data_IF_547765785356
#
_entry.id   IF_547765785356
#
_cell.length_a   1.000
_cell.length_b   1.000
_cell.length_c   1.000
_cell.angle_alpha   90.00
_cell.angle_beta   90.00
_cell.angle_gamma   90.00
#
_symmetry.space_group_name_H-M   'P 1'
#
loop_
_entity.id
_entity.type
_entity.pdbx_description
1 polymer ?
#
# COMPACT_ATOMS: atom_id res chain seq x y z
N UNK A 1 4.09 10.25 -20.12
CA UNK A 1 4.41 9.23 -19.70
C UNK A 1 3.94 7.43 -19.91
N UNK A 2 4.33 6.47 -20.52
CA UNK A 2 3.37 5.26 -20.84
C UNK A 2 3.70 4.46 -19.50
N UNK A 3 2.47 4.40 -19.06
CA UNK A 3 2.86 3.59 -17.52
C UNK A 3 2.32 2.19 -18.35
N UNK A 4 3.16 0.60 -17.86
CA UNK A 4 2.55 -0.37 -17.96
C UNK A 4 1.45 -1.24 -17.57
N UNK A 5 0.56 -1.95 -17.55
CA UNK A 5 -0.77 -2.57 -16.81
C UNK A 5 -0.32 -2.39 -15.19
N UNK A 6 1.21 -2.68 -14.82
CA UNK A 6 1.35 -2.61 -13.40
C UNK A 6 2.08 -1.16 -13.12
N UNK A 7 1.87 0.02 -13.69
CA UNK A 7 2.11 1.10 -13.36
C UNK A 7 3.92 1.33 -13.53
N UNK A 8 4.71 0.75 -13.79
CA UNK A 8 6.01 0.69 -13.76
C UNK A 8 6.23 1.65 -15.18
N UNK A 9 7.47 2.47 -14.85
CA UNK A 9 8.08 3.23 -16.01
C UNK A 9 8.37 1.90 -17.23
N UNK A 10 8.63 2.69 -18.90
CA UNK A 10 9.14 1.26 -19.45
C UNK A 10 10.69 0.96 -19.45
N UNK A 11 11.31 0.43 -18.70
CA UNK A 11 12.67 -0.49 -18.56
C UNK A 11 13.11 -0.29 -17.15
N UNK A 12 12.31 0.32 -16.26
CA UNK A 12 12.50 0.10 -14.16
C UNK A 12 12.83 -1.31 -14.45
N UNK A 13 13.93 -1.47 -13.71
CA UNK A 13 13.71 -2.93 -12.74
C UNK A 13 12.49 -3.08 -11.75
N UNK A 14 12.00 -4.74 -12.23
CA UNK A 14 10.85 -5.05 -11.59
C UNK A 14 11.35 -6.24 -10.17
N UNK A 15 10.73 -5.91 -9.17
CA UNK A 15 11.29 -6.33 -8.42
C UNK A 15 9.89 -7.14 -7.65
N UNK A 16 9.82 -8.94 -7.58
CA UNK A 16 8.65 -9.79 -7.50
C UNK A 16 8.46 -10.17 -6.09
N UNK A 17 7.67 -9.65 -5.30
CA UNK A 17 7.34 -10.72 -4.15
C UNK A 17 6.32 -11.96 -4.50
N UNK A 18 6.70 -13.27 -4.49
CA UNK A 18 5.69 -14.33 -4.94
C UNK A 18 5.34 -14.43 -3.01
N UNK A 19 3.97 -15.21 -2.98
CA UNK A 19 3.04 -15.05 -1.56
C UNK A 19 1.85 -16.12 -2.29
N UNK A 20 1.04 -16.89 -1.63
CA UNK A 20 0.07 -17.86 -2.00
C UNK A 20 -1.29 -16.57 -1.83
N UNK A 21 -2.16 -17.06 -2.40
CA UNK A 21 -3.47 -15.73 -2.64
C UNK A 21 -3.96 -15.49 -1.21
N UNK A 22 -4.03 -16.89 -0.08
CA UNK A 22 -4.44 -16.23 0.97
C UNK A 22 -3.27 -15.27 2.15
N UNK A 23 -1.89 -15.72 1.90
CA UNK A 23 -0.74 -14.52 2.46
C UNK A 23 -1.09 -12.99 1.67
N UNK A 24 -1.22 -13.09 0.20
CA UNK A 24 -1.47 -11.81 -0.56
C UNK A 24 -2.76 -10.73 0.09
N UNK A 25 -4.21 -11.91 0.38
CA UNK A 25 -5.37 -11.73 1.36
C UNK A 25 -5.16 -11.04 2.66
N UNK A 26 -4.18 -11.96 3.38
CA UNK A 26 -3.93 -11.74 4.62
C UNK A 26 -3.15 -9.84 5.06
N UNK A 27 -2.56 -9.50 3.96
CA UNK A 27 -1.43 -8.79 3.76
C UNK A 27 -2.42 -7.23 3.17
N UNK A 28 -2.99 -7.90 2.58
CA UNK A 28 -4.13 -6.57 1.89
C UNK A 28 -5.05 -5.95 3.20
N UNK A 29 -5.32 -7.17 3.90
CA UNK A 29 -6.25 -7.08 5.11
C UNK A 29 -4.86 -5.80 5.66
N UNK A 30 -4.41 -6.59 6.50
CA UNK A 30 -3.43 -5.28 7.53
C UNK A 30 -2.79 -4.53 6.52
N UNK A 31 -2.84 -4.34 6.16
CA UNK A 31 -1.78 -2.85 5.20
C UNK A 31 -3.11 -1.72 5.19
N UNK A 32 -4.62 -2.57 5.33
CA UNK A 32 -5.59 -1.31 5.05
C UNK A 32 -6.13 -1.23 6.78
N UNK A 33 -5.79 -1.98 7.50
CA UNK A 33 -5.83 -2.00 9.25
C UNK A 33 -4.59 -0.66 9.43
N UNK A 34 -3.48 -0.42 9.20
CA UNK A 34 -2.36 0.17 9.53
C UNK A 34 -3.05 1.56 8.81
N UNK A 35 -3.36 1.76 7.51
CA UNK A 35 -3.66 2.96 7.27
C UNK A 35 -4.84 3.17 7.80
N UNK A 36 -5.93 2.33 8.60
CA UNK A 36 -6.84 2.94 9.14
C UNK A 36 -6.24 3.32 10.53
N UNK A 37 -5.66 3.09 11.35
CA UNK A 37 -4.93 3.68 12.30
C UNK A 37 -4.08 4.62 11.89
N UNK A 38 -3.08 4.68 11.17
CA UNK A 38 -2.49 5.88 10.97
C UNK A 38 -3.35 7.29 10.72
N UNK A 39 -4.56 6.47 10.24
CA UNK A 39 -5.59 8.18 9.92
C UNK A 39 -6.39 8.59 10.93
N UNK A 40 -6.83 7.73 12.27
CA UNK A 40 -7.22 7.54 13.28
C UNK A 40 -6.12 8.23 14.12
N UNK A 41 -5.11 8.46 14.28
CA UNK A 41 -3.93 8.75 15.00
C UNK A 41 -3.40 9.84 14.67
N UNK A 42 -3.74 10.60 13.06
CA UNK A 42 -3.28 11.65 12.76
C UNK A 42 -4.64 12.45 13.20
N UNK A 43 -5.89 12.26 13.03
CA UNK A 43 -6.96 13.01 13.67
C UNK A 43 -7.17 13.04 15.21
N UNK A 44 -6.61 12.34 15.82
CA UNK A 44 -6.22 12.63 17.03
C UNK A 44 -5.38 13.65 17.79
N UNK A 45 -4.15 13.40 17.13
CA UNK A 45 -2.96 14.53 16.97
C UNK A 45 -3.20 16.19 16.77
N UNK A 46 -4.12 16.04 15.96
CA UNK A 46 -3.97 17.54 15.26
C UNK A 46 -2.95 17.97 14.89
N UNK A 47 -2.47 19.29 14.07
CA UNK A 47 -1.70 19.71 13.03
C UNK A 47 -0.33 20.27 13.79
N UNK A 48 -0.31 20.27 14.95
CA UNK A 48 0.25 20.65 15.67
C UNK A 48 1.65 20.27 16.46
N UNK A 49 1.86 18.77 16.54
CA UNK A 49 2.40 17.72 17.08
C UNK A 49 2.90 16.68 15.77
N UNK A 50 3.50 17.28 15.02
CA UNK A 50 3.97 16.93 13.40
C UNK A 50 5.14 15.32 13.62
N UNK A 51 5.71 15.68 14.87
CA UNK A 51 6.73 14.71 15.38
C UNK A 51 6.40 13.59 15.32
N UNK A 52 5.34 13.66 15.98
CA UNK A 52 4.66 12.10 16.16
C UNK A 52 3.82 11.30 14.83
N UNK A 53 3.24 12.19 13.89
CA UNK A 53 2.98 11.41 12.80
C UNK A 53 3.48 10.04 12.27
N UNK A 54 2.67 8.78 12.29
CA UNK A 54 3.12 8.20 11.15
C UNK A 54 3.68 7.81 9.72
N UNK A 55 5.21 7.52 9.76
CA UNK A 55 5.80 8.06 8.34
C UNK A 55 4.90 6.56 7.28
N UNK A 56 5.03 7.09 6.26
CA UNK A 56 4.53 5.97 5.07
C UNK A 56 3.75 5.36 4.89
N UNK A 57 2.20 6.76 5.28
CA UNK A 57 1.19 6.21 4.77
C UNK A 57 0.73 6.23 3.20
N UNK A 58 1.53 7.00 2.35
CA UNK A 58 1.56 7.13 1.12
C UNK A 58 1.85 5.76 0.54
N UNK A 59 2.82 5.09 0.89
CA UNK A 59 3.74 4.41 0.57
C UNK A 59 3.27 2.72 0.68
N UNK A 60 2.47 2.78 1.83
CA UNK A 60 1.31 1.59 2.51
C UNK A 60 -0.05 1.96 1.74
N UNK A 61 -0.70 3.33 1.08
CA UNK A 61 -1.75 3.25 0.15
C UNK A 61 -0.77 2.68 -1.19
N UNK A 62 -0.58 2.77 -1.38
CA UNK A 62 0.43 2.58 -2.39
C UNK A 62 0.43 0.88 -2.98
N UNK A 63 1.04 0.69 -1.87
CA UNK A 63 1.51 -1.08 -1.75
C UNK A 63 -0.23 -1.97 -2.24
N UNK A 64 -0.78 -1.10 -0.81
CA UNK A 64 -2.18 -1.96 -0.85
C UNK A 64 -2.68 -2.09 -2.44
N UNK A 65 -3.24 -1.10 -3.29
CA UNK A 65 -3.73 -0.69 -3.88
C UNK A 65 -3.12 -1.98 -5.19
N UNK A 66 -1.54 -1.65 -5.63
CA UNK A 66 -0.97 -2.65 -5.91
C UNK A 66 -1.28 -3.89 -6.23
N UNK A 67 -1.17 -4.31 -4.64
CA UNK A 67 -1.77 -5.69 -4.00
C UNK A 67 -2.91 -6.31 -4.19
N UNK A 68 -3.90 -4.74 -4.46
CA UNK A 68 -5.60 -5.11 -4.87
C UNK A 68 -5.53 -5.94 -6.02
N UNK A 69 -4.86 -5.19 -7.19
CA UNK A 69 -4.58 -5.69 -8.75
C UNK A 69 -4.30 -6.95 -8.63
N UNK A 70 -3.43 -7.06 -8.22
CA UNK A 70 -2.73 -7.89 -8.50
C UNK A 70 -3.52 -9.34 -7.85
N UNK A 71 -4.00 -8.94 -7.02
CA UNK A 71 -5.93 -9.91 -6.30
C UNK A 71 -6.66 -10.14 -7.32
N UNK A 72 -6.65 -9.11 -8.05
CA UNK A 72 -8.07 -9.48 -8.74
C UNK A 72 -7.50 -9.89 -10.58
N UNK A 73 -6.55 -9.95 -10.26
CA UNK A 73 -6.04 -10.58 -11.83
C UNK A 73 -5.83 -11.77 -11.55
N UNK A 74 -5.35 -12.45 -10.62
CA UNK A 74 -5.47 -14.17 -10.25
C UNK A 74 -6.94 -14.65 -9.78
N UNK A 75 -8.41 -13.75 -9.97
CA UNK A 75 -9.68 -14.20 -10.09
C UNK A 75 -10.09 -15.06 -11.25
#
# INVERSE_FOLDING_TARGET
>A
MILDADYAEIGEPIVTIRMTKKQAEWAQNGLSDIACWVCGFNAAIGDTDNDRKPLGLSEIRELNIALKKALEAVE
#
